data_IF_733478682096
#
_entry.id   IF_733478682096
#
_cell.length_a   1.000
_cell.length_b   1.000
_cell.length_c   1.000
_cell.angle_alpha   90.00
_cell.angle_beta   90.00
_cell.angle_gamma   90.00
#
_symmetry.space_group_name_H-M   'P 1'
#
loop_
_entity.id
_entity.type
_entity.pdbx_description
1 polymer ?
#
# COMPACT_ATOMS: atom_id res chain seq x y z
N UNK A 1 -13.60 -6.22 5.76
CA UNK A 1 -12.42 -7.06 7.01
C UNK A 1 -14.12 -7.04 7.67
N UNK A 2 -14.14 -8.17 8.69
CA UNK A 2 -15.18 -8.76 9.65
C UNK A 2 -14.81 -8.04 10.91
N UNK A 3 -15.84 -8.05 11.93
CA UNK A 3 -15.46 -7.37 12.97
C UNK A 3 -14.96 -7.92 13.97
N UNK A 4 -15.21 -9.43 13.41
CA UNK A 4 -13.39 -10.05 14.30
C UNK A 4 -12.24 -9.63 13.72
N UNK A 5 -12.05 -9.47 12.50
CA UNK A 5 -10.63 -9.36 12.29
C UNK A 5 -10.40 -7.77 13.00
N UNK A 6 -11.36 -7.33 13.21
CA UNK A 6 -10.88 -5.68 13.53
C UNK A 6 -10.52 -5.74 15.05
N UNK A 7 -11.60 -6.57 15.73
CA UNK A 7 -11.00 -6.79 17.48
C UNK A 7 -9.55 -7.77 17.55
N UNK A 8 -9.55 -8.58 16.24
CA UNK A 8 -8.09 -8.95 16.67
C UNK A 8 -6.72 -7.99 16.38
N UNK A 9 -6.81 -6.95 15.40
CA UNK A 9 -6.05 -5.87 15.19
C UNK A 9 -6.06 -5.12 16.11
N UNK A 10 -7.06 -4.70 17.05
CA UNK A 10 -7.03 -3.72 18.43
C UNK A 10 -6.66 -4.46 19.58
N UNK A 11 -6.92 -5.54 19.49
CA UNK A 11 -6.11 -6.67 20.81
C UNK A 11 -4.73 -6.83 20.53
N UNK A 12 -4.65 -6.81 19.09
CA UNK A 12 -2.96 -7.04 19.43
C UNK A 12 -2.85 -6.32 18.28
N UNK A 13 -1.47 -5.71 18.75
CA UNK A 13 0.03 -4.65 18.98
C UNK A 13 0.75 -4.77 17.29
N UNK A 14 0.92 -6.37 17.35
CA UNK A 14 1.97 -6.63 16.36
C UNK A 14 1.24 -7.24 15.03
N UNK A 15 -0.15 -7.64 14.99
CA UNK A 15 -0.66 -7.82 14.03
C UNK A 15 -1.44 -6.46 13.23
N UNK A 16 -1.45 -5.17 14.08
CA UNK A 16 -2.11 -4.00 14.02
C UNK A 16 -0.87 -3.68 12.94
N UNK A 17 0.33 -3.55 13.88
CA UNK A 17 1.85 -2.87 13.13
C UNK A 17 2.25 -3.99 11.88
N UNK A 18 1.64 -4.98 11.32
CA UNK A 18 2.27 -6.08 10.57
C UNK A 18 1.39 -5.44 9.48
N UNK A 19 -0.13 -5.24 9.66
CA UNK A 19 -1.36 -4.39 8.71
C UNK A 19 -0.60 -3.50 8.36
N UNK A 20 0.32 -2.49 8.75
CA UNK A 20 -0.10 -1.17 8.84
C UNK A 20 1.96 -1.38 7.75
N UNK A 21 2.48 -2.25 7.97
CA UNK A 21 3.72 -2.48 7.68
C UNK A 21 4.10 -2.87 5.73
N UNK A 22 2.61 -4.05 5.70
CA UNK A 22 2.62 -4.80 4.62
C UNK A 22 1.83 -3.38 3.52
N UNK A 23 1.42 -2.40 4.04
CA UNK A 23 1.00 -1.16 3.05
C UNK A 23 2.32 -0.16 3.17
N UNK A 24 3.35 -0.13 3.60
CA UNK A 24 3.99 0.95 3.40
C UNK A 24 5.53 0.43 2.56
N UNK A 25 5.74 1.36 1.52
CA UNK A 25 7.03 1.29 0.94
C UNK A 25 7.96 2.22 1.74
N UNK A 26 9.58 1.84 1.77
CA UNK A 26 11.10 2.47 2.03
C UNK A 26 10.80 3.45 1.21
N UNK A 27 10.42 4.56 1.21
CA UNK A 27 11.12 5.64 -0.18
C UNK A 27 10.12 6.42 -0.30
N UNK A 28 10.21 7.33 -0.81
CA UNK A 28 8.83 7.73 -1.54
C UNK A 28 8.81 7.75 -3.63
N UNK A 29 7.30 7.33 -3.62
CA UNK A 29 6.97 7.21 -5.19
C UNK A 29 5.62 7.72 -5.60
N UNK A 30 5.94 8.53 -5.93
CA UNK A 30 5.14 9.12 -7.08
C UNK A 30 4.69 8.35 -8.15
N UNK A 31 3.60 8.68 -8.96
CA UNK A 31 3.18 8.13 -10.04
C UNK A 31 3.70 8.27 -11.34
N UNK A 32 4.03 9.40 -11.39
CA UNK A 32 5.13 9.98 -12.48
C UNK A 32 6.20 8.93 -12.41
N UNK A 33 6.92 8.42 -11.36
CA UNK A 33 8.29 7.63 -11.18
C UNK A 33 8.39 6.48 -11.35
N UNK A 34 6.73 6.01 -11.11
CA UNK A 34 6.23 4.75 -11.58
C UNK A 34 6.14 4.02 -13.00
N UNK A 35 7.36 2.70 -13.03
CA UNK A 35 7.51 2.40 -14.34
C UNK A 35 5.90 0.84 -14.73
N UNK A 36 5.47 0.86 -16.25
CA UNK A 36 4.58 0.01 -16.28
C UNK A 36 4.01 -1.45 -15.47
N UNK A 37 5.36 -1.93 -15.07
CA UNK A 37 5.15 -3.01 -14.24
C UNK A 37 6.56 -2.98 -13.20
N UNK A 38 6.33 -3.35 -12.33
CA UNK A 38 7.37 -2.90 -10.98
C UNK A 38 7.21 -3.62 -9.93
N UNK A 39 8.10 -4.19 -9.40
CA UNK A 39 7.92 -5.08 -8.23
C UNK A 39 8.61 -4.36 -6.34
N UNK A 40 8.40 -4.54 -5.47
CA UNK A 40 9.00 -3.44 -4.68
C UNK A 40 8.98 -4.31 -3.13
N UNK A 41 9.49 -4.65 -2.35
CA UNK A 41 9.48 -5.10 -1.15
C UNK A 41 8.45 -3.98 -0.04
N UNK A 42 7.73 -4.45 0.71
CA UNK A 42 6.96 -3.55 1.76
C UNK A 42 7.83 -3.31 2.84
N UNK A 43 7.22 -3.15 3.60
CA UNK A 43 7.75 -2.45 5.15
C UNK A 43 8.16 -3.92 5.82
N UNK A 44 6.78 -4.82 5.84
CA UNK A 44 7.10 -6.00 6.51
C UNK A 44 7.77 -7.19 5.40
N UNK A 45 8.58 -7.81 6.00
CA UNK A 45 9.60 -8.98 5.42
C UNK A 45 8.50 -10.07 4.59
N UNK A 46 8.88 -10.40 3.60
CA UNK A 46 8.43 -11.26 2.53
C UNK A 46 7.00 -10.85 1.69
N UNK A 47 6.45 -9.35 2.29
CA UNK A 47 5.35 -9.01 1.86
C UNK A 47 5.73 -8.08 0.55
N UNK A 48 4.96 -8.68 -0.73
CA UNK A 48 5.84 -7.82 -2.24
C UNK A 48 4.59 -6.76 -2.23
N UNK A 49 4.60 -5.74 -2.78
CA UNK A 49 4.05 -4.54 -3.67
C UNK A 49 4.31 -4.80 -5.40
N UNK A 50 3.63 -5.29 -5.74
CA UNK A 50 3.31 -5.45 -7.19
C UNK A 50 2.25 -4.13 -8.29
N UNK A 51 3.44 -3.08 -8.69
CA UNK A 51 2.05 -2.29 -9.56
C UNK A 51 2.00 -2.26 -11.02
N UNK A 52 1.18 -2.28 -11.46
CA UNK A 52 0.87 -1.83 -12.45
C UNK A 52 0.21 -0.55 -12.90
N UNK A 53 0.95 0.14 -14.05
CA UNK A 53 -0.02 1.45 -14.58
C UNK A 53 0.00 1.17 -16.07
N UNK A 54 -1.68 1.71 -16.52
CA UNK A 54 -1.89 1.93 -17.56
C UNK A 54 -3.00 2.53 -17.87
N UNK A 55 -2.61 3.54 -18.90
CA UNK A 55 -3.95 5.03 -18.95
C UNK A 55 -3.66 5.61 -18.19
N UNK A 56 -2.77 5.84 -17.31
CA UNK A 56 -2.39 6.87 -16.07
C UNK A 56 -3.07 6.58 -14.89
N UNK A 57 -3.78 5.07 -14.65
CA UNK A 57 -4.21 3.98 -13.52
C UNK A 57 -2.96 3.38 -13.11
N UNK A 58 -3.28 3.17 -11.85
CA UNK A 58 -1.98 2.58 -11.07
C UNK A 58 -3.10 1.76 -10.52
N UNK A 59 -2.66 0.61 -10.49
CA UNK A 59 -2.89 -0.83 -9.78
C UNK A 59 -1.51 -1.25 -8.30
N UNK A 60 -1.95 -1.91 -7.30
CA UNK A 60 -1.31 -2.00 -6.28
C UNK A 60 -1.66 -3.47 -5.84
N UNK A 61 -0.54 -4.60 -6.01
CA UNK A 61 -1.37 -5.95 -5.91
C UNK A 61 -2.84 -6.06 -6.48
N UNK A 62 -2.97 -6.04 -8.04
CA UNK A 62 -4.31 -5.36 -8.23
C UNK A 62 -5.61 -4.64 -7.86
N UNK A 63 -5.21 -4.25 -6.88
CA UNK A 63 -5.93 -3.32 -6.57
C UNK A 63 -5.77 -1.99 -6.90
N UNK A 64 -6.73 -1.26 -7.35
CA UNK A 64 -6.80 0.30 -8.06
C UNK A 64 -6.51 1.11 -6.72
N UNK A 65 -5.44 2.52 -6.91
CA UNK A 65 -5.58 3.12 -6.20
C UNK A 65 -6.61 4.37 -6.64
N UNK A 66 -7.23 4.80 -5.99
CA UNK A 66 -8.34 5.43 -6.06
C UNK A 66 -7.94 7.16 -5.51
N UNK A 67 -7.50 7.46 -5.00
CA UNK A 67 -6.52 8.92 -4.80
C UNK A 67 -4.66 8.44 -5.17
N UNK A 68 -4.05 9.59 -6.20
CA UNK A 68 -2.66 9.36 -6.08
C UNK A 68 -2.40 10.63 -5.77
N UNK A 69 -0.93 10.43 -5.50
CA UNK A 69 -0.05 11.75 -5.40
C UNK A 69 -0.35 12.81 -4.22
N UNK A 70 -1.39 12.37 -3.26
CA UNK A 70 -1.57 13.03 -1.72
C UNK A 70 0.12 13.21 -1.34
N UNK A 71 0.33 14.41 -1.25
CA UNK A 71 2.09 15.09 -0.57
C UNK A 71 1.65 14.87 0.47
N UNK A 72 3.18 14.18 1.26
CA UNK A 72 2.98 14.37 3.11
C UNK A 72 4.22 15.14 3.17
N UNK A 73 4.72 15.68 4.19
CA UNK A 73 5.96 15.84 5.08
C UNK A 73 7.10 14.71 4.91
N UNK A 74 7.08 13.91 5.05
CA UNK A 74 7.76 12.77 4.98
C UNK A 74 7.70 11.70 3.69
N UNK A 75 6.38 11.88 2.60
CA UNK A 75 6.62 11.21 1.50
C UNK A 75 4.95 11.03 0.62
N UNK A 76 4.59 10.70 0.39
CA UNK A 76 3.15 10.26 -0.39
C UNK A 76 2.64 9.47 -0.45
N UNK A 77 1.25 9.83 0.00
CA UNK A 77 -0.02 8.75 -0.28
C UNK A 77 -0.76 8.64 -1.03
N UNK A 78 -0.77 7.20 -1.37
CA UNK A 78 -1.53 6.65 -2.55
C UNK A 78 -3.47 5.77 -1.78
N UNK A 79 -4.35 6.15 -2.01
CA UNK A 79 -5.36 6.05 -1.35
C UNK A 79 -5.77 4.65 -2.25
N UNK A 80 -6.56 3.85 -1.48
CA UNK A 80 -7.00 2.72 -2.02
C UNK A 80 -7.92 1.88 -0.88
N UNK A 81 -9.26 1.48 -1.92
CA UNK A 81 -10.62 0.90 -1.23
C UNK A 81 -10.23 -0.51 -0.79
N UNK A 82 -9.72 -0.91 -0.96
CA UNK A 82 -9.34 -2.60 -0.44
C UNK A 82 -7.81 -2.93 0.21
N UNK A 83 -8.11 -3.23 1.49
CA UNK A 83 -6.74 -3.59 1.89
C UNK A 83 -5.51 -4.69 1.39
N UNK A 84 -4.28 -4.30 1.14
CA UNK A 84 -3.68 -4.94 0.05
C UNK A 84 -3.04 -6.89 0.91
#
# INVERSE_FOLDING_TARGET
MSPTDVAKLVGDKQAARDMVLRHLLAGTLYTAGMRYYQIKNSMLDDKILTFSKQGGKVKVNNVLISTQNVPATNGVIHAIDFLL
#
